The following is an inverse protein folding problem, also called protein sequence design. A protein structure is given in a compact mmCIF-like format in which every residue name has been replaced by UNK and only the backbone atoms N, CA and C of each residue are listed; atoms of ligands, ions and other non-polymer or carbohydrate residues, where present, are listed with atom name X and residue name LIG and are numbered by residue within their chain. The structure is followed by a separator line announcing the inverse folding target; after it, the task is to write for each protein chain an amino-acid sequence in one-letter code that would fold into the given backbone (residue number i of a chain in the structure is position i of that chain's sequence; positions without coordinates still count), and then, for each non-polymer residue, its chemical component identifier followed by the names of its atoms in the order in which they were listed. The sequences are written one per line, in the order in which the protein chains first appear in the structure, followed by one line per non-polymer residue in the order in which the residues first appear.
data_IF_782046016513
#
_entry.id   IF_782046016513
#
_cell.length_a   1.000
_cell.length_b   1.000
_cell.length_c   1.000
_cell.angle_alpha   90.00
_cell.angle_beta   90.00
_cell.angle_gamma   90.00
#
_symmetry.space_group_name_H-M   'P 1'
#
loop_
_entity.id
_entity.type
_entity.pdbx_description
1 polymer ?
#
# COMPACT_ATOMS: atom_id res chain seq x y z
N UNK A 1 -30.18 -10.59 -31.59
CA UNK A 1 -30.17 -10.15 -32.74
C UNK A 1 -29.78 -8.55 -32.62
N UNK A 2 -28.52 -8.27 -31.98
CA UNK A 2 -28.34 -6.58 -31.94
C UNK A 2 -26.40 -6.77 -31.23
N UNK A 3 -26.24 -8.16 -31.36
CA UNK A 3 -24.85 -7.48 -30.73
C UNK A 3 -24.30 -6.46 -31.58
N UNK A 4 -23.33 -5.21 -31.11
CA UNK A 4 -23.30 -4.09 -31.71
C UNK A 4 -21.63 -4.81 -32.93
N UNK A 5 -21.68 -4.15 -34.02
CA UNK A 5 -20.53 -4.70 -35.15
C UNK A 5 -19.08 -4.48 -34.30
N UNK A 6 -18.82 -3.94 -32.73
CA UNK A 6 -18.07 -3.43 -32.13
C UNK A 6 -16.73 -4.33 -31.51
N UNK A 7 -17.69 -5.13 -30.76
CA UNK A 7 -16.98 -6.65 -29.97
C UNK A 7 -16.45 -6.97 -31.12
N UNK A 8 -16.64 -7.70 -32.12
CA UNK A 8 -15.66 -8.58 -33.36
C UNK A 8 -14.54 -7.70 -33.40
N UNK A 9 -14.64 -6.36 -33.87
CA UNK A 9 -13.40 -6.00 -34.18
C UNK A 9 -12.57 -5.37 -33.39
N UNK A 10 -12.60 -5.39 -32.04
CA UNK A 10 -11.82 -5.57 -30.97
C UNK A 10 -11.24 -6.48 -30.71
N UNK A 11 -11.87 -7.98 -30.36
CA UNK A 11 -11.27 -8.64 -30.12
C UNK A 11 -10.26 -9.00 -31.59
N UNK A 12 -10.77 -9.12 -32.73
CA UNK A 12 -9.51 -9.31 -33.62
C UNK A 12 -8.16 -8.33 -34.12
N UNK A 13 -8.27 -6.84 -33.32
CA UNK A 13 -7.52 -6.02 -33.21
C UNK A 13 -6.55 -6.69 -31.91
N UNK A 14 -6.86 -7.22 -30.37
CA UNK A 14 -6.58 -7.81 -29.83
C UNK A 14 -5.52 -8.57 -30.00
N UNK A 15 -6.30 -9.83 -30.70
CA UNK A 15 -5.74 -10.97 -31.52
C UNK A 15 -4.00 -10.64 -31.67
N UNK A 16 -4.35 -9.91 -33.21
CA UNK A 16 -3.38 -9.48 -33.68
C UNK A 16 -2.12 -8.32 -33.15
N UNK A 17 -2.41 -7.61 -32.22
CA UNK A 17 -1.67 -7.17 -31.13
C UNK A 17 -1.07 -8.27 -30.23
N UNK A 18 -1.27 -9.17 -29.16
CA UNK A 18 -0.66 -10.62 -28.96
C UNK A 18 -0.03 -11.33 -29.52
N UNK A 19 -0.61 -11.10 -31.05
CA UNK A 19 0.53 -11.93 -32.25
C UNK A 19 1.92 -11.39 -32.08
N UNK A 20 1.61 -9.68 -32.52
CA UNK A 20 3.02 -8.64 -32.89
C UNK A 20 3.47 -8.70 -31.74
N UNK A 21 3.37 -9.13 -30.65
CA UNK A 21 4.22 -8.85 -29.33
C UNK A 21 4.89 -10.07 -28.78
N UNK A 22 4.36 -11.19 -29.36
CA UNK A 22 5.20 -12.46 -29.39
C UNK A 22 6.01 -12.31 -30.71
N UNK A 23 6.09 -12.26 -31.73
CA UNK A 23 6.55 -12.32 -32.86
C UNK A 23 7.83 -11.06 -32.74
N UNK A 24 7.71 -10.22 -32.09
CA UNK A 24 8.58 -9.03 -31.73
C UNK A 24 9.82 -9.67 -30.46
N UNK A 25 8.96 -10.51 -29.62
CA UNK A 25 9.53 -11.10 -28.21
C UNK A 25 11.00 -11.97 -28.99
N UNK A 26 10.34 -13.01 -29.68
CA UNK A 26 11.05 -13.94 -30.85
C UNK A 26 12.63 -13.08 -31.60
N UNK A 27 11.98 -11.87 -31.88
CA UNK A 27 13.06 -11.52 -32.99
C UNK A 27 14.32 -10.60 -32.13
N UNK A 28 13.99 -10.41 -31.16
CA UNK A 28 14.84 -9.87 -29.99
C UNK A 28 16.15 -10.90 -29.52
N UNK A 29 15.24 -11.96 -29.82
CA UNK A 29 16.24 -13.46 -28.69
C UNK A 29 17.04 -14.09 -29.68
N UNK A 30 17.24 -13.52 -31.18
CA UNK A 30 18.42 -13.82 -32.36
C UNK A 30 19.26 -13.12 -32.20
N UNK A 31 19.12 -11.98 -32.04
CA UNK A 31 20.30 -10.75 -32.13
C UNK A 31 21.62 -10.68 -31.18
N UNK A 32 21.36 -11.55 -30.21
CA UNK A 32 22.45 -11.35 -28.77
C UNK A 32 23.48 -12.51 -28.85
N UNK A 33 24.09 -13.29 -29.81
CA UNK A 33 24.96 -14.11 -30.11
C UNK A 33 26.38 -14.10 -30.97
N UNK A 34 26.70 -13.11 -30.46
CA UNK A 34 28.49 -12.86 -30.50
C UNK A 34 29.62 -12.98 -29.66
N UNK A 35 30.22 -14.10 -29.41
CA UNK A 35 31.59 -14.35 -28.62
C UNK A 35 33.21 -13.86 -28.48
N UNK A 36 33.05 -13.18 -26.69
CA UNK A 36 34.26 -12.56 -27.07
C UNK A 36 35.09 -13.69 -26.22
N UNK A 37 35.99 -13.93 -26.06
CA UNK A 37 37.39 -14.21 -26.00
C UNK A 37 37.85 -14.18 -24.81
N UNK A 38 37.82 -15.65 -23.73
CA UNK A 38 38.25 -15.49 -22.04
C UNK A 38 39.58 -16.24 -22.06
N UNK A 39 40.83 -16.68 -21.33
CA UNK A 39 41.10 -17.84 -20.95
C UNK A 39 41.56 -18.61 -19.76
N UNK A 40 41.75 -19.58 -19.47
CA UNK A 40 41.56 -20.83 -18.99
C UNK A 40 41.87 -20.47 -17.08
N UNK A 41 41.56 -22.11 -16.40
CA UNK A 41 40.89 -21.33 -14.96
C UNK A 41 41.80 -22.43 -13.93
N UNK A 42 41.58 -22.44 -12.29
CA UNK A 42 42.05 -23.03 -11.87
C UNK A 42 40.69 -23.63 -10.88
N UNK A 43 40.72 -24.68 -10.48
CA UNK A 43 39.51 -25.67 -9.62
C UNK A 43 39.94 -24.98 -8.11
N UNK A 44 38.97 -25.09 -7.07
CA UNK A 44 38.76 -26.01 -6.58
C UNK A 44 36.98 -27.04 -5.97
N UNK A 45 36.50 -28.11 -6.02
CA UNK A 45 35.35 -28.74 -6.17
C UNK A 45 34.57 -28.26 -4.45
N UNK A 46 33.38 -28.54 -4.12
CA UNK A 46 32.75 -29.00 -3.30
C UNK A 46 30.87 -29.32 -3.39
N UNK A 47 30.51 -30.79 -2.92
CA UNK A 47 29.92 -31.13 -2.83
C UNK A 47 28.05 -31.41 -3.15
N UNK A 48 27.47 -31.56 -3.30
CA UNK A 48 25.70 -31.52 -3.39
C UNK A 48 25.14 -32.77 -2.68
N UNK A 49 24.50 -33.02 -1.75
CA UNK A 49 23.11 -32.79 -1.61
C UNK A 49 22.16 -32.28 -0.79
N UNK A 50 20.68 -31.96 -1.60
CA UNK A 50 19.87 -33.09 -1.93
C UNK A 50 18.93 -32.73 -1.91
N UNK A 51 17.50 -32.08 -2.73
CA UNK A 51 16.23 -31.66 -2.71
C UNK A 51 15.29 -32.85 -3.18
N UNK A 52 14.46 -32.60 -2.42
CA UNK A 52 12.83 -33.70 -2.70
C UNK A 52 12.04 -32.91 -3.64
N UNK A 53 11.14 -33.23 -4.43
CA UNK A 53 10.49 -33.21 -5.59
C UNK A 53 9.04 -32.96 -4.92
N UNK A 54 7.89 -32.47 -5.19
CA UNK A 54 6.33 -32.27 -5.17
C UNK A 54 5.96 -32.10 -6.22
N UNK A 55 5.18 -32.74 -6.78
CA UNK A 55 4.66 -32.52 -8.30
C UNK A 55 3.43 -31.73 -8.36
N UNK A 56 2.92 -31.02 -9.62
CA UNK A 56 1.60 -30.39 -10.45
C UNK A 56 1.72 -31.16 -11.27
N UNK A 57 0.51 -31.39 -12.32
CA UNK A 57 0.11 -32.32 -13.10
C UNK A 57 -1.15 -30.79 -14.27
N UNK A 58 -0.75 -30.78 -14.84
CA UNK A 58 -0.99 -30.43 -16.50
C UNK A 58 -2.22 -29.65 -16.73
N UNK A 59 -2.49 -28.36 -17.63
CA UNK A 59 -3.70 -27.85 -18.17
C UNK A 59 -2.95 -27.63 -19.37
N UNK A 60 -2.57 -28.31 -20.21
CA UNK A 60 -2.21 -28.06 -21.81
C UNK A 60 -2.07 -29.29 -22.90
N UNK A 61 -2.73 -30.27 -22.73
CA UNK A 61 -3.19 -31.46 -23.44
C UNK A 61 -4.26 -31.27 -24.49
N UNK A 62 -4.67 -29.91 -24.58
CA UNK A 62 -6.06 -29.81 -25.69
C UNK A 62 -6.49 -28.48 -26.54
N UNK A 63 -4.60 -28.54 -27.02
CA UNK A 63 -4.69 -27.81 -28.25
C UNK A 63 -3.68 -28.21 -29.25
N UNK A 64 -4.28 -29.51 -30.12
CA UNK A 64 -3.14 -30.26 -30.81
C UNK A 64 -4.23 -30.85 -32.27
N UNK A 65 -4.73 -29.90 -32.81
CA UNK A 65 -4.50 -30.18 -34.23
C UNK A 65 -4.63 -28.98 -35.01
N UNK A 66 -4.15 -29.40 -36.40
CA UNK A 66 -4.21 -28.21 -37.79
C UNK A 66 -3.44 -27.20 -37.46
N UNK A 67 -2.06 -27.73 -37.80
CA UNK A 67 -1.08 -26.67 -38.79
C UNK A 67 0.16 -27.80 -39.30
N UNK A 68 0.16 -28.04 -40.54
CA UNK A 68 1.47 -28.61 -41.23
C UNK A 68 2.84 -27.81 -41.11
N UNK A 69 3.99 -28.09 -40.31
CA UNK A 69 4.99 -27.13 -40.64
C UNK A 69 5.65 -28.10 -42.01
N UNK A 70 6.37 -26.98 -42.63
CA UNK A 70 8.15 -27.45 -43.81
C UNK A 70 8.64 -28.20 -42.68
N UNK A 71 9.20 -29.60 -43.59
CA UNK A 71 10.19 -30.63 -42.65
C UNK A 71 11.74 -29.64 -43.45
N UNK A 72 12.73 -29.09 -42.42
CA UNK A 72 13.83 -28.66 -42.42
C UNK A 72 14.30 -29.81 -42.86
N UNK A 73 15.71 -29.94 -43.78
CA UNK A 73 16.63 -30.87 -44.31
C UNK A 73 17.21 -31.23 -42.90
N UNK A 74 17.74 -32.80 -42.83
CA UNK A 74 18.58 -32.99 -41.45
C UNK A 74 19.91 -32.63 -41.43
N UNK A 75 19.87 -31.79 -40.56
CA UNK A 75 21.66 -31.55 -40.51
C UNK A 75 22.55 -32.38 -39.54
N UNK A 76 23.10 -33.35 -40.17
CA UNK A 76 24.30 -33.99 -39.95
C UNK A 76 24.90 -33.68 -38.91
N UNK A 77 24.47 -33.60 -37.23
CA UNK A 77 25.79 -33.51 -36.45
C UNK A 77 26.21 -34.51 -36.07
N UNK A 78 27.78 -34.46 -35.90
CA UNK A 78 28.22 -35.53 -35.76
C UNK A 78 27.68 -35.75 -33.98
N UNK A 79 28.01 -37.30 -33.26
CA UNK A 79 27.42 -37.47 -31.87
C UNK A 79 28.30 -36.46 -30.75
N UNK A 80 29.46 -35.53 -31.13
CA UNK A 80 30.07 -35.03 -29.69
C UNK A 80 29.46 -33.41 -30.07
N UNK A 81 28.98 -33.18 -31.02
CA UNK A 81 28.15 -31.89 -31.31
C UNK A 81 26.90 -32.29 -30.20
N UNK A 82 25.87 -33.06 -30.40
CA UNK A 82 24.61 -33.16 -29.71
C UNK A 82 24.91 -32.93 -28.26
N UNK A 83 25.99 -33.65 -27.66
CA UNK A 83 26.56 -33.62 -26.53
C UNK A 83 26.95 -32.47 -25.88
N UNK A 84 27.22 -31.35 -26.52
CA UNK A 84 27.70 -30.07 -26.31
C UNK A 84 26.49 -29.59 -25.97
N UNK A 85 25.43 -29.08 -27.52
CA UNK A 85 25.04 -28.35 -27.14
C UNK A 85 23.71 -28.81 -26.14
N UNK A 86 23.30 -30.28 -25.57
CA UNK A 86 22.19 -30.68 -25.14
C UNK A 86 23.09 -30.25 -23.72
N UNK A 87 24.65 -30.16 -23.34
CA UNK A 87 25.10 -29.26 -22.13
C UNK A 87 25.26 -27.66 -22.11
N UNK A 88 25.29 -27.06 -22.90
CA UNK A 88 24.83 -26.27 -22.64
C UNK A 88 23.52 -25.54 -22.54
N UNK A 89 22.48 -26.59 -23.11
CA UNK A 89 21.10 -26.21 -22.71
C UNK A 89 20.47 -26.41 -21.58
N UNK A 90 21.60 -27.52 -20.57
CA UNK A 90 21.09 -28.00 -19.59
C UNK A 90 21.76 -27.32 -18.31
N UNK A 91 22.54 -25.88 -18.97
CA UNK A 91 23.22 -24.74 -18.08
C UNK A 91 22.43 -23.30 -18.14
N UNK A 92 21.53 -23.16 -18.64
CA UNK A 92 21.05 -21.88 -19.06
C UNK A 92 19.77 -21.66 -18.04
N UNK A 93 20.33 -21.21 -16.42
CA UNK A 93 19.61 -20.39 -15.87
C UNK A 93 19.19 -18.87 -16.05
N UNK A 94 19.95 -18.33 -17.04
CA UNK A 94 19.32 -17.45 -17.83
C UNK A 94 18.04 -17.16 -18.78
N UNK A 95 18.20 -18.24 -19.23
CA UNK A 95 16.91 -18.56 -20.86
C UNK A 95 15.63 -18.86 -19.30
N UNK A 96 16.21 -19.45 -18.48
CA UNK A 96 14.39 -19.42 -17.57
C UNK A 96 14.23 -18.37 -16.57
N UNK A 97 15.28 -17.81 -16.33
CA UNK A 97 15.34 -16.46 -15.68
C UNK A 97 14.65 -15.03 -16.62
N UNK A 98 15.05 -15.45 -18.17
CA UNK A 98 14.63 -14.85 -19.11
C UNK A 98 12.89 -14.94 -19.44
N UNK A 99 12.44 -16.17 -19.43
CA UNK A 99 11.87 -16.74 -20.26
C UNK A 99 10.50 -16.42 -19.00
N UNK A 100 10.88 -16.89 -17.52
CA UNK A 100 10.23 -16.38 -16.51
C UNK A 100 9.89 -14.95 -16.16
N UNK A 101 10.42 -13.67 -16.55
CA UNK A 101 10.61 -12.42 -16.66
C UNK A 101 9.19 -11.89 -17.89
N UNK A 102 9.87 -12.82 -19.25
CA UNK A 102 9.02 -12.49 -20.16
C UNK A 102 7.10 -13.08 -19.62
N UNK A 103 6.95 -14.30 -19.40
CA UNK A 103 5.82 -14.73 -19.06
C UNK A 103 4.87 -13.97 -17.63
N UNK A 104 5.89 -13.23 -16.70
CA UNK A 104 5.14 -12.65 -15.86
C UNK A 104 4.90 -11.28 -16.32
N UNK A 105 5.58 -10.24 -17.06
CA UNK A 105 4.97 -9.60 -17.93
C UNK A 105 3.77 -9.42 -18.87
N UNK A 106 3.52 -10.98 -19.42
CA UNK A 106 2.42 -11.13 -19.95
C UNK A 106 1.35 -11.28 -19.58
N UNK A 107 1.55 -12.41 -18.37
CA UNK A 107 0.83 -12.38 -17.15
C UNK A 107 0.31 -10.90 -16.56
N UNK A 108 0.65 -10.09 -16.92
CA UNK A 108 0.76 -8.62 -16.23
C UNK A 108 -0.14 -8.29 -16.80
N UNK A 109 0.15 -8.36 -17.88
CA UNK A 109 -0.52 -7.12 -19.41
C UNK A 109 -1.86 -7.81 -19.41
N UNK A 110 -1.69 -9.43 -19.58
CA UNK A 110 -3.30 -9.80 -19.72
C UNK A 110 -4.06 -9.46 -17.97
N UNK A 111 -3.39 -9.65 -17.12
CA UNK A 111 -4.50 -9.32 -15.75
C UNK A 111 -4.66 -7.71 -16.18
N UNK A 112 -3.57 -6.96 -16.13
CA UNK A 112 -3.97 -5.38 -16.65
C UNK A 112 -5.44 -5.45 -17.85
N UNK A 113 -4.98 -5.90 -18.77
CA UNK A 113 -6.58 -6.20 -19.67
C UNK A 113 -7.26 -6.61 -19.41
N UNK A 114 -7.47 -7.77 -18.47
CA UNK A 114 -9.00 -8.11 -18.13
C UNK A 114 -9.07 -6.85 -16.72
N UNK A 115 -8.71 -6.05 -15.84
CA UNK A 115 -9.15 -5.33 -15.39
C UNK A 115 -10.21 -4.46 -16.28
N UNK A 116 -9.16 -3.63 -17.09
CA UNK A 116 -9.93 -2.96 -18.12
C UNK A 116 -10.95 -3.37 -18.57
N UNK A 117 -10.83 -4.42 -19.13
CA UNK A 117 -12.31 -5.19 -20.15
C UNK A 117 -13.24 -4.88 -18.90
N UNK A 118 -13.08 -5.49 -17.67
CA UNK A 118 -13.76 -5.57 -16.86
C UNK A 118 -14.65 -3.79 -15.96
N UNK A 119 -13.70 -3.41 -15.70
CA UNK A 119 -14.17 -1.45 -15.56
C UNK A 119 -14.61 -1.21 -16.71
N UNK A 120 -14.80 -1.50 -17.56
CA UNK A 120 -15.24 -1.04 -19.11
C UNK A 120 -16.74 -1.32 -19.20
N UNK A 121 -16.84 -3.04 -18.90
CA UNK A 121 -18.15 -3.31 -18.37
C UNK A 121 -18.95 -3.29 -17.35
N UNK A 122 -18.19 -3.02 -16.27
CA UNK A 122 -19.17 -2.28 -15.38
C UNK A 122 -19.66 -1.18 -15.62
N UNK A 123 -19.17 0.29 -16.63
CA UNK A 123 -18.76 1.69 -16.80
C UNK A 123 -20.71 1.44 -17.71
N UNK A 124 -19.97 0.07 -18.51
CA UNK A 124 -21.37 0.35 -19.60
C UNK A 124 -22.77 -0.47 -19.23
N UNK A 125 -22.54 -1.60 -18.18
CA UNK A 125 -24.01 -1.86 -17.10
C UNK A 125 -24.20 -0.68 -16.17
N UNK A 126 -23.75 -0.18 -15.19
CA UNK A 126 -23.51 1.13 -15.00
C UNK A 126 -24.97 2.30 -15.43
N UNK A 127 -24.18 2.91 -16.47
CA UNK A 127 -24.45 3.86 -17.27
C UNK A 127 -26.15 3.36 -18.17
N UNK A 128 -26.14 1.78 -18.47
CA UNK A 128 -27.33 1.29 -18.77
C UNK A 128 -28.53 1.21 -18.34
N UNK A 129 -27.95 0.76 -16.59
CA UNK A 129 -28.88 0.50 -15.72
C UNK A 129 -29.33 2.09 -14.80
N UNK A 130 -28.38 3.51 -15.12
CA UNK A 130 -28.96 4.33 -15.00
C UNK A 130 -29.84 4.91 -15.93
N UNK A 131 -29.62 5.01 -17.02
CA UNK A 131 -30.42 5.17 -18.57
C UNK A 131 -31.93 3.90 -18.20
N UNK A 132 -32.05 2.74 -17.37
CA UNK A 132 -33.17 2.22 -17.86
C UNK A 132 -33.79 2.68 -16.32
N UNK A 133 -33.34 3.00 -15.08
CA UNK A 133 -33.53 4.06 -13.92
C UNK A 133 -34.56 4.90 -14.21
N UNK A 134 -33.79 5.87 -15.04
CA UNK A 134 -33.99 7.32 -15.79
C UNK A 134 -35.47 7.01 -16.69
N UNK A 135 -35.69 5.99 -17.61
CA UNK A 135 -36.64 5.35 -18.33
C UNK A 135 -37.99 5.08 -17.48
N UNK A 136 -37.69 4.34 -16.73
CA UNK A 136 -38.79 3.66 -15.69
C UNK A 136 -39.33 4.79 -14.94
N UNK A 137 -39.10 6.04 -15.26
CA UNK A 137 -40.19 7.17 -14.32
C UNK A 137 -41.59 6.90 -13.88
N UNK A 138 -42.12 6.21 -12.97
CA UNK A 138 -43.14 6.49 -11.98
C UNK A 138 -43.35 5.37 -10.58
N UNK A 139 -41.98 5.37 -10.07
CA UNK A 139 -42.20 4.63 -8.96
C UNK A 139 -42.20 5.71 -7.54
N UNK A 140 -42.20 5.77 -6.49
CA UNK A 140 -42.22 6.43 -5.14
C UNK A 140 -40.61 7.11 -5.42
N UNK A 141 -40.70 8.08 -4.95
CA UNK A 141 -38.80 8.97 -4.91
C UNK A 141 -38.50 8.27 -3.46
N UNK A 142 -37.49 7.75 -4.46
CA UNK A 142 -36.21 7.28 -3.63
C UNK A 142 -35.65 7.76 -2.45
N UNK A 143 -35.85 7.61 -1.10
CA UNK A 143 -35.66 8.33 0.45
C UNK A 143 -33.72 8.27 -0.13
N UNK A 144 -33.42 9.96 -0.08
CA UNK A 144 -32.13 10.35 -0.40
C UNK A 144 -31.11 10.00 0.99
N UNK A 145 -30.09 8.95 1.11
CA UNK A 145 -28.82 8.85 2.11
C UNK A 145 -28.05 9.11 1.86
N UNK A 146 -27.69 10.36 2.63
CA UNK A 146 -26.16 11.19 2.77
C UNK A 146 -24.95 10.71 3.70
N UNK A 147 -24.12 9.74 3.43
CA UNK A 147 -23.04 9.19 3.76
C UNK A 147 -21.92 9.86 4.24
N UNK A 148 -21.43 10.14 5.29
CA UNK A 148 -19.86 11.09 5.57
C UNK A 148 -19.30 10.22 5.74
N UNK A 149 -18.04 10.23 5.21
CA UNK A 149 -16.53 10.01 5.05
C UNK A 149 -16.60 8.71 4.35
N UNK A 150 -15.35 8.37 4.07
CA UNK A 150 -14.55 7.14 3.32
C UNK A 150 -13.78 6.58 3.55
N UNK A 151 -13.88 5.67 5.40
CA UNK A 151 -13.42 5.37 6.03
C UNK A 151 -14.20 3.61 6.20
N UNK A 152 -14.10 2.73 6.81
CA UNK A 152 -14.07 1.44 7.07
C UNK A 152 -15.73 1.51 7.33
N UNK A 153 -16.26 2.85 8.03
CA UNK A 153 -17.98 2.32 8.17
C UNK A 153 -18.88 2.94 7.16
N UNK A 154 -18.06 3.85 6.03
CA UNK A 154 -18.84 4.58 4.72
C UNK A 154 -18.61 3.55 3.59
N UNK A 155 -17.30 2.80 4.08
CA UNK A 155 -17.30 2.02 2.94
C UNK A 155 -17.70 0.28 2.80
N UNK A 156 -17.79 -0.27 4.21
CA UNK A 156 -18.50 -1.29 4.15
C UNK A 156 -19.96 -0.93 3.70
N UNK A 157 -20.82 0.51 4.02
CA UNK A 157 -22.07 0.42 3.79
C UNK A 157 -22.54 0.42 2.49
N UNK A 158 -21.58 1.43 1.88
CA UNK A 158 -21.20 2.02 0.18
C UNK A 158 -21.55 0.18 -0.37
N UNK A 159 -20.77 -0.14 -0.46
CA UNK A 159 -20.55 -1.41 -0.71
C UNK A 159 -21.98 -2.78 -1.09
N UNK A 160 -23.17 -2.24 0.27
CA UNK A 160 -23.98 -3.91 0.65
C UNK A 160 -25.78 -2.78 0.39
N UNK A 161 -25.52 -1.68 0.36
CA UNK A 161 -26.53 -0.65 0.53
C UNK A 161 -27.65 -0.86 -0.66
N UNK A 162 -28.58 -1.24 -0.58
CA UNK A 162 -29.69 -1.24 -1.65
C UNK A 162 -30.05 0.09 -2.51
N UNK A 163 -29.50 0.29 -3.57
CA UNK A 163 -29.61 1.42 -4.15
C UNK A 163 -31.08 1.02 -4.92
N UNK A 164 -31.85 0.16 -4.86
CA UNK A 164 -33.35 0.22 -5.33
C UNK A 164 -34.04 0.67 -4.69
N UNK A 165 -33.64 0.83 -2.92
CA UNK A 165 -34.34 1.55 -1.84
C UNK A 165 -33.99 2.75 -1.74
N UNK A 166 -32.83 3.56 -1.96
CA UNK A 166 -32.51 4.65 -1.57
C UNK A 166 -31.60 5.72 -2.74
N UNK A 167 -31.90 6.76 -2.80
CA UNK A 167 -30.66 7.60 -3.68
C UNK A 167 -29.19 8.11 -2.67
N UNK A 168 -28.02 7.07 -2.91
CA UNK A 168 -26.84 7.44 -1.96
C UNK A 168 -25.88 8.20 -2.32
N UNK A 169 -25.69 9.35 -2.04
CA UNK A 169 -24.48 10.00 -1.80
C UNK A 169 -23.40 10.06 -1.24
N UNK A 170 -22.32 9.65 -1.51
CA UNK A 170 -21.08 9.59 0.00
C UNK A 170 -20.43 10.75 -0.38
N UNK A 171 -19.93 11.36 0.58
CA UNK A 171 -19.24 12.57 0.85
C UNK A 171 -17.78 12.71 1.71
N UNK A 172 -16.72 12.41 1.17
CA UNK A 172 -15.49 13.11 1.59
C UNK A 172 -14.47 13.64 1.06
N UNK A 173 -13.53 14.14 2.01
CA UNK A 173 -12.53 15.00 1.20
C UNK A 173 -11.84 13.77 0.35
N UNK A 174 -11.51 12.57 0.94
CA UNK A 174 -10.75 11.60 0.68
C UNK A 174 -11.52 10.66 -0.63
N UNK A 175 -11.08 10.35 -1.98
CA UNK A 175 -11.58 10.02 -2.61
C UNK A 175 -12.02 8.26 -2.77
N UNK A 176 -10.75 7.64 -2.00
CA UNK A 176 -10.62 6.36 -1.28
C UNK A 176 -11.03 5.51 -0.54
N UNK A 177 -11.35 4.52 -0.02
CA UNK A 177 -11.22 3.59 1.04
C UNK A 177 -9.71 3.60 1.45
N UNK A 178 -9.25 3.29 2.90
CA UNK A 178 -7.95 2.76 2.69
C UNK A 178 -8.11 1.36 3.87
N UNK A 179 -7.42 0.52 3.62
CA UNK A 179 -7.50 -0.50 4.37
C UNK A 179 -6.03 -0.45 5.87
N UNK A 180 -6.52 0.75 6.21
CA UNK A 180 -5.85 1.30 7.75
C UNK A 180 -4.96 0.25 8.26
N UNK A 181 -5.37 -1.38 8.90
CA UNK A 181 -3.78 -2.03 9.29
C UNK A 181 -2.59 -2.31 8.47
N UNK A 182 -2.48 -2.35 7.43
CA UNK A 182 -1.38 -1.66 6.40
C UNK A 182 -0.70 -0.43 6.44
N UNK A 183 -1.09 0.42 7.02
CA UNK A 183 -0.36 1.43 6.80
C UNK A 183 0.77 1.55 7.40
N UNK A 184 1.29 1.05 8.67
CA UNK A 184 2.55 0.37 9.44
C UNK A 184 3.41 0.09 8.16
N UNK A 185 3.26 -1.14 7.30
CA UNK A 185 4.17 -2.18 6.21
C UNK A 185 3.85 -0.61 5.22
N UNK A 186 3.23 0.30 5.20
CA UNK A 186 2.99 0.85 3.54
C UNK A 186 3.84 2.37 3.94
N UNK A 187 4.47 2.43 4.96
CA UNK A 187 5.10 3.64 5.98
C UNK A 187 6.49 3.60 5.30
N UNK A 188 7.07 2.07 5.58
CA UNK A 188 8.75 1.85 5.34
C UNK A 188 8.13 1.07 3.87
N UNK A 189 7.63 1.11 3.39
CA UNK A 189 7.40 0.51 2.04
C UNK A 189 7.10 -1.07 1.23
N UNK A 190 7.05 -1.64 2.52
CA UNK A 190 6.97 -3.31 2.75
C UNK A 190 5.45 -3.42 1.91
N UNK A 191 4.39 -2.82 1.67
CA UNK A 191 3.04 -2.73 0.76
C UNK A 191 3.00 -1.37 0.41
N UNK A 192 2.60 -1.54 -0.95
CA UNK A 192 2.29 -0.29 -1.59
C UNK A 192 0.91 0.51 -1.08
N UNK A 193 1.13 1.95 -1.61
CA UNK A 193 -0.24 2.53 -1.26
C UNK A 193 -1.44 2.03 -2.11
N UNK A 194 -0.98 2.00 -3.39
CA UNK A 194 -2.31 1.27 -3.89
C UNK A 194 -2.92 0.11 -3.63
N UNK A 195 -2.26 -0.46 -3.02
CA UNK A 195 -2.83 -1.84 -2.82
C UNK A 195 -3.35 -2.11 -1.72
N UNK A 196 -3.17 -0.78 -0.38
CA UNK A 196 -4.32 -0.64 0.21
C UNK A 196 -5.21 -0.07 0.21
N UNK A 197 -5.54 0.67 -1.17
CA UNK A 197 -6.75 1.38 -1.30
C UNK A 197 -7.64 1.34 -2.87
N UNK A 198 -8.92 1.59 -1.99
CA UNK A 198 -10.13 1.49 -3.56
C UNK A 198 -10.54 2.53 -3.16
N UNK A 199 -10.85 2.68 -4.53
CA UNK A 199 -11.22 4.03 -5.16
C UNK A 199 -12.87 3.94 -4.84
N UNK A 200 -13.88 4.85 -4.25
CA UNK A 200 -15.02 5.00 -3.39
C UNK A 200 -15.96 4.92 -4.97
N UNK A 201 -15.77 5.87 -5.96
CA UNK A 201 -16.24 5.38 -7.20
C UNK A 201 -16.24 4.09 -7.63
N UNK A 202 -15.33 3.22 -7.57
CA UNK A 202 -15.37 2.11 -7.88
C UNK A 202 -16.25 0.24 -6.94
N UNK A 203 -16.02 1.16 -5.28
CA UNK A 203 -16.60 0.45 -4.16
C UNK A 203 -18.24 0.27 -4.77
N UNK A 204 -19.10 1.21 -5.29
CA UNK A 204 -20.35 0.68 -5.90
C UNK A 204 -21.32 1.52 -7.36
N UNK A 205 -20.87 1.73 -7.98
CA UNK A 205 -21.45 2.60 -9.19
C UNK A 205 -21.93 3.14 -9.27
N UNK A 206 -23.35 2.35 -8.14
CA UNK A 206 -24.98 2.90 -8.39
C UNK A 206 -24.73 4.02 -7.40
N UNK A 207 -23.78 4.09 -6.33
CA UNK A 207 -23.69 5.42 -5.37
C UNK A 207 -23.05 6.43 -6.20
N UNK A 208 -23.89 7.93 -5.99
CA UNK A 208 -22.65 8.84 -6.08
C UNK A 208 -21.86 9.34 -5.28
N UNK A 209 -20.43 10.10 -5.72
CA UNK A 209 -19.75 9.94 -4.53
C UNK A 209 -19.19 11.78 -4.81
N UNK A 210 -19.35 12.76 -3.74
CA UNK A 210 -18.71 13.87 -4.33
C UNK A 210 -17.39 13.99 -3.31
N UNK A 211 -16.45 14.57 -3.89
CA UNK A 211 -14.58 14.77 -2.68
C UNK A 211 -15.06 16.36 -2.66
N UNK A 212 -16.08 16.39 -1.06
CA UNK A 212 -16.42 17.64 -0.54
C UNK A 212 -15.57 17.04 0.87
N UNK A 213 -14.86 18.28 1.41
CA UNK A 213 -15.69 17.87 3.30
C UNK A 213 -16.57 18.49 3.82
N UNK A 214 -17.48 17.85 4.53
CA UNK A 214 -18.82 18.51 5.42
C UNK A 214 -18.25 19.01 6.30
N UNK A 215 -18.82 20.30 6.50
CA UNK A 215 -18.00 21.22 7.17
C UNK A 215 -19.12 21.81 8.41
N UNK A 216 -20.41 21.09 8.43
CA UNK A 216 -21.39 21.04 9.32
C UNK A 216 -22.73 20.78 8.84
N UNK A 217 -23.26 20.14 10.07
CA UNK A 217 -24.91 19.88 9.72
C UNK A 217 -25.93 20.14 10.29
N UNK A 218 -27.36 20.47 9.64
CA UNK A 218 -28.34 21.36 10.30
C UNK A 218 -29.62 20.17 10.07
N UNK A 219 -29.64 19.44 11.70
CA UNK A 219 -30.38 18.29 11.71
C UNK A 219 -32.00 18.81 11.61
N UNK A 220 -32.33 19.98 12.04
CA UNK A 220 -33.92 20.56 11.70
C UNK A 220 -33.98 20.83 10.42
N UNK A 221 -33.01 21.62 9.82
CA UNK A 221 -33.31 21.99 8.22
C UNK A 221 -33.24 20.58 7.39
N UNK A 222 -32.62 19.56 7.80
CA UNK A 222 -31.66 18.28 7.33
C UNK A 222 -30.33 18.81 6.37
N UNK A 223 -29.85 19.62 6.01
CA UNK A 223 -29.05 19.87 5.10
C UNK A 223 -27.29 19.82 5.93
N UNK A 224 -26.35 19.50 4.54
CA UNK A 224 -25.32 19.57 4.81
C UNK A 224 -24.34 20.65 4.44
N UNK A 225 -23.53 21.25 5.18
CA UNK A 225 -22.90 22.04 4.43
C UNK A 225 -21.42 21.90 3.96
N UNK A 226 -20.93 21.87 3.13
CA UNK A 226 -20.51 21.16 2.61
C UNK A 226 -19.08 22.36 2.04
N UNK A 227 -17.42 22.34 2.11
CA UNK A 227 -16.41 22.77 0.99
C UNK A 227 -16.00 21.91 0.13
N UNK A 228 -15.86 22.41 -1.02
CA UNK A 228 -15.21 21.17 -1.84
C UNK A 228 -14.07 21.21 -1.60
N UNK A 229 -13.39 20.06 -2.34
CA UNK A 229 -11.87 19.62 -2.38
C UNK A 229 -11.31 20.29 -3.57
N UNK A 230 -11.59 20.58 -4.13
CA UNK A 230 -11.13 20.34 -5.69
C UNK A 230 -11.27 22.45 -6.05
N UNK A 231 -12.50 22.67 -5.56
CA UNK A 231 -12.42 24.30 -6.15
C UNK A 231 -12.46 24.78 -4.43
N UNK A 232 -11.01 25.95 -4.32
CA UNK A 232 -10.97 26.35 -3.19
C UNK A 232 -11.89 27.44 -3.55
N UNK A 233 -12.67 28.02 -1.60
CA UNK A 233 -13.60 28.78 -1.74
C UNK A 233 -15.23 28.04 -1.79
N UNK A 234 -15.15 27.18 -2.71
CA UNK A 234 -16.08 26.61 -3.53
C UNK A 234 -17.07 26.01 -2.00
N UNK A 235 -18.81 26.29 -1.84
CA UNK A 235 -19.29 25.96 -1.15
C UNK A 235 -20.58 25.65 -1.13
N UNK A 236 -21.26 24.54 -0.60
CA UNK A 236 -22.80 24.31 -1.16
C UNK A 236 -23.17 23.17 -0.46
N UNK A 237 -24.83 23.06 -0.17
CA UNK A 237 -25.63 22.49 0.54
C UNK A 237 -25.81 20.94 0.49
N UNK A 238 -25.76 19.95 0.80
CA UNK A 238 -26.49 19.20 0.30
C UNK A 238 -27.61 18.38 1.30
N UNK A 239 -29.14 18.34 0.87
CA UNK A 239 -30.24 17.59 2.03
C UNK A 239 -30.08 16.63 1.55
N UNK A 240 -30.85 16.05 2.89
CA UNK A 240 -30.62 14.72 2.87
C UNK A 240 -32.13 14.33 3.99
N UNK A 241 -32.55 12.74 3.37
CA UNK A 241 -33.93 12.22 4.78
C UNK A 241 -33.05 11.17 5.81
N UNK A 242 -32.00 10.74 5.33
CA UNK A 242 -31.35 9.91 6.29
C UNK A 242 -29.78 10.45 6.38
N UNK A 243 -29.23 10.37 7.41
CA UNK A 243 -27.94 10.95 7.25
C UNK A 243 -27.10 9.57 7.68
N UNK A 244 -25.98 9.22 7.79
CA UNK A 244 -24.72 8.26 7.88
C UNK A 244 -23.72 8.98 8.64
N UNK A 245 -23.16 9.48 9.78
CA UNK A 245 -22.11 9.80 10.16
C UNK A 245 -20.84 9.17 10.17
N UNK A 246 -19.78 8.74 9.23
CA UNK A 246 -18.53 8.07 9.80
C UNK A 246 -17.52 8.33 9.11
N UNK A 247 -17.03 9.71 9.60
CA UNK A 247 -16.28 10.29 9.53
C UNK A 247 -14.95 10.25 9.96
N UNK A 248 -14.60 9.28 11.45
CA UNK A 248 -14.04 8.49 11.98
C UNK A 248 -12.95 9.81 13.08
N UNK A 249 -12.59 9.83 12.99
CA UNK A 249 -11.47 10.05 14.46
C UNK A 249 -10.17 10.91 13.40
N UNK A 250 -9.21 11.99 13.76
CA UNK A 250 -8.09 12.38 13.54
C UNK A 250 -7.09 11.88 14.73
N UNK A 251 -5.73 12.30 14.67
CA UNK A 251 -4.58 11.55 15.34
C UNK A 251 -4.34 12.96 16.59
N UNK A 252 -4.38 12.50 17.57
CA UNK A 252 -4.28 13.65 19.29
C UNK A 252 -2.81 13.75 19.19
N UNK A 253 -2.57 15.67 19.23
CA UNK A 253 -1.39 16.05 19.49
C UNK A 253 -1.56 16.49 21.35
N UNK A 254 -2.68 16.00 22.27
CA UNK A 254 -3.07 16.08 23.48
C UNK A 254 -2.82 17.80 23.77
N UNK A 255 -2.53 18.58 22.92
CA UNK A 255 -2.19 20.30 23.20
C UNK A 255 -0.53 20.33 23.19
N UNK A 256 0.30 19.31 23.37
CA UNK A 256 1.45 19.14 23.40
C UNK A 256 2.21 20.23 22.74
N UNK A 257 3.24 20.83 22.84
CA UNK A 257 3.79 21.82 21.87
C UNK A 257 4.56 21.01 20.86
N UNK A 258 4.50 21.05 19.93
CA UNK A 258 5.76 20.89 18.43
C UNK A 258 5.32 19.56 18.36
N UNK A 259 4.11 18.80 18.45
CA UNK A 259 3.83 17.59 18.05
C UNK A 259 3.59 17.99 16.72
N UNK A 260 2.71 18.29 16.02
CA UNK A 260 1.98 18.87 14.69
C UNK A 260 3.27 19.38 13.54
N UNK A 261 4.04 19.94 14.19
CA UNK A 261 5.98 20.43 13.74
C UNK A 261 6.41 19.94 13.29
N UNK A 262 6.80 18.65 14.34
CA UNK A 262 7.63 18.09 14.18
C UNK A 262 7.90 16.52 14.98
N UNK A 263 6.81 15.51 14.72
CA UNK A 263 6.35 14.70 14.12
C UNK A 263 6.04 14.24 12.94
N UNK A 264 5.92 13.06 12.61
CA UNK A 264 4.76 12.24 11.93
C UNK A 264 3.73 11.50 12.49
N UNK A 265 2.12 11.83 11.94
CA UNK A 265 1.38 10.76 12.25
C UNK A 265 1.37 9.74 11.43
N UNK A 266 0.39 8.47 11.63
CA UNK A 266 0.55 7.62 10.77
C UNK A 266 -0.95 7.36 10.86
N UNK A 267 -1.70 7.90 9.96
CA UNK A 267 -3.34 7.94 10.03
C UNK A 267 -3.70 7.76 8.36
N UNK A 268 -3.03 8.52 7.49
CA UNK A 268 -3.47 8.56 6.34
C UNK A 268 -2.25 8.18 5.43
N UNK A 269 -2.45 7.82 3.87
CA UNK A 269 -1.06 7.55 3.18
C UNK A 269 -0.69 8.84 2.81
N UNK A 270 -1.13 9.63 2.81
CA UNK A 270 -0.10 11.30 2.94
C UNK A 270 0.56 10.85 4.11
N UNK A 271 0.12 10.53 5.68
CA UNK A 271 1.31 10.39 6.14
C UNK A 271 2.24 9.35 6.18
N UNK A 272 1.69 8.44 5.70
CA UNK A 272 3.13 6.98 4.92
C UNK A 272 3.86 7.43 4.41
N UNK A 273 3.27 8.01 3.22
CA UNK A 273 4.34 9.50 2.21
C UNK A 273 5.26 10.08 2.84
N UNK A 274 4.27 10.90 3.57
CA UNK A 274 5.61 11.77 4.23
C UNK A 274 6.71 10.68 5.00
N UNK A 275 6.31 10.26 6.04
CA UNK A 275 7.38 9.10 6.89
C UNK A 275 8.21 8.61 6.08
N UNK A 276 7.75 8.05 4.84
CA UNK A 276 8.74 7.26 4.07
C UNK A 276 9.76 8.35 3.60
N UNK A 277 9.65 8.95 2.96
CA UNK A 277 10.21 10.13 2.58
C UNK A 277 11.18 11.09 3.71
N UNK A 278 10.69 11.53 5.03
CA UNK A 278 11.47 11.70 5.57
C UNK A 278 12.50 10.49 6.01
N UNK A 279 12.40 9.13 6.64
CA UNK A 279 12.83 8.28 6.97
C UNK A 279 13.77 8.40 6.03
N UNK A 280 14.09 8.09 4.96
CA UNK A 280 15.19 8.29 4.25
C UNK A 280 15.97 9.01 3.77
N UNK A 281 15.25 10.43 3.81
CA UNK A 281 15.77 12.14 4.02
C UNK A 281 17.08 12.25 5.09
N UNK A 282 16.68 11.30 6.18
CA UNK A 282 17.70 11.28 7.46
C UNK A 282 18.57 10.21 7.25
N UNK A 283 18.55 9.28 6.29
CA UNK A 283 19.63 8.43 6.23
C UNK A 283 21.03 9.30 5.14
N UNK A 284 20.41 10.00 4.03
CA UNK A 284 20.85 10.53 3.29
C UNK A 284 21.73 11.79 3.59
N UNK A 285 21.17 12.57 4.59
CA UNK A 285 21.46 13.53 5.56
C UNK A 285 22.52 13.01 6.44
N UNK A 286 22.73 12.38 6.95
CA UNK A 286 23.31 11.71 8.11
C UNK A 286 24.44 10.80 7.08
N UNK A 287 24.97 10.39 5.75
CA UNK A 287 25.64 10.14 5.02
C UNK A 287 26.54 11.60 4.50
N UNK A 288 26.17 12.69 4.63
CA UNK A 288 26.94 13.85 4.39
C UNK A 288 28.29 14.09 5.46
N UNK A 289 29.67 14.62 4.71
CA UNK A 289 31.06 14.30 5.08
C UNK A 289 30.99 15.16 6.36
N UNK A 290 30.57 15.86 6.56
CA UNK A 290 30.55 17.13 7.53
C UNK A 290 29.68 17.01 8.70
N UNK A 291 29.30 15.94 8.97
CA UNK A 291 28.92 15.73 9.99
C UNK A 291 30.09 15.33 11.44
N UNK A 292 29.64 15.53 12.92
CA UNK A 292 30.51 14.62 13.84
C UNK A 292 29.79 13.06 13.90
N UNK A 293 30.30 12.67 14.78
CA UNK A 293 29.50 11.17 15.25
C UNK A 293 28.73 11.34 16.19
N UNK A 294 28.42 12.37 17.27
CA UNK A 294 27.15 12.80 17.82
C UNK A 294 26.24 13.20 16.97
N UNK A 295 26.56 14.24 15.98
CA UNK A 295 25.20 14.69 15.46
C UNK A 295 24.70 13.33 14.52
N UNK A 296 25.54 12.53 13.88
CA UNK A 296 25.06 11.33 13.11
C UNK A 296 24.12 9.95 14.18
N UNK A 297 24.88 10.12 15.58
CA UNK A 297 23.89 9.11 16.59
C UNK A 297 22.29 9.80 16.45
N UNK A 298 22.49 10.94 16.83
CA UNK A 298 21.79 12.08 17.41
C UNK A 298 20.41 12.11 16.46
N UNK A 299 20.72 12.14 15.10
CA UNK A 299 20.09 12.09 13.75
C UNK A 299 19.57 10.50 13.14
N UNK A 300 20.14 9.88 13.97
CA UNK A 300 19.79 8.64 14.12
C UNK A 300 19.02 7.14 14.58
N UNK A 301 18.72 8.39 15.53
CA UNK A 301 17.65 8.22 17.08
C UNK A 301 16.53 8.30 16.15
N UNK A 302 15.70 7.15 16.33
CA UNK A 302 13.97 7.06 15.76
C UNK A 302 13.46 6.67 16.59
N UNK A 303 12.23 7.54 17.03
CA UNK A 303 11.47 7.52 18.22
C UNK A 303 9.84 7.28 17.87
N UNK A 304 9.34 6.44 18.40
CA UNK A 304 8.23 5.69 18.47
C UNK A 304 7.35 6.53 19.84
N UNK A 305 5.91 7.55 19.31
CA UNK A 305 5.71 8.01 20.97
C UNK A 305 4.15 7.50 20.54
N UNK A 306 3.72 6.40 21.97
CA UNK A 306 2.32 5.77 21.76
C UNK A 306 2.71 4.34 21.85
N UNK A 307 2.30 3.37 22.45
CA UNK A 307 2.95 1.84 22.64
C UNK A 307 1.53 1.30 22.14
N UNK A 308 0.36 1.49 21.45
CA UNK A 308 -0.45 0.69 20.98
C UNK A 308 -0.35 0.32 20.06
N UNK A 309 -1.55 -0.85 19.20
CA UNK A 309 -1.04 -1.66 18.26
C UNK A 309 -0.48 -0.96 16.90
N UNK A 310 -0.91 0.45 16.41
CA UNK A 310 0.16 1.18 15.05
C UNK A 310 1.21 1.69 15.52
N UNK A 311 1.60 1.92 16.99
CA UNK A 311 2.95 1.88 17.56
C UNK A 311 4.12 0.80 17.57
N UNK A 312 3.30 -0.26 17.60
CA UNK A 312 4.11 -1.18 18.45
C UNK A 312 4.11 -2.61 16.79
N UNK A 313 3.18 -1.98 15.99
CA UNK A 313 3.61 -2.60 14.14
C UNK A 313 4.42 -2.12 13.44
N UNK A 314 4.13 -0.30 13.48
CA UNK A 314 5.31 0.71 12.92
C UNK A 314 6.72 0.08 13.33
N UNK A 315 6.84 -0.23 14.32
CA UNK A 315 8.37 -0.87 15.48
C UNK A 315 8.68 -1.81 14.76
N UNK A 316 8.01 -2.73 14.67
CA UNK A 316 8.11 -4.23 13.96
C UNK A 316 8.17 -3.67 12.55
N UNK A 317 7.42 -3.42 11.67
CA UNK A 317 7.96 -3.28 9.97
C UNK A 317 9.44 -1.93 9.94
N UNK A 318 9.73 -1.22 10.92
CA UNK A 318 10.99 -0.49 11.06
C UNK A 318 11.83 -1.26 11.29
N UNK A 319 11.62 -2.06 12.45
CA UNK A 319 12.81 -3.14 12.61
C UNK A 319 13.53 -4.25 11.12
N UNK A 320 12.38 -4.32 10.64
CA UNK A 320 12.71 -5.56 9.20
C UNK A 320 13.62 -4.18 7.74
N UNK A 321 12.69 -3.40 7.88
CA UNK A 321 13.49 -1.91 7.36
C UNK A 321 14.74 -2.12 7.69
N UNK A 322 15.44 -1.92 8.85
CA UNK A 322 16.67 -1.66 8.91
C UNK A 322 17.31 -2.71 8.72
N UNK A 323 16.86 -4.22 8.89
CA UNK A 323 17.61 -5.29 9.15
C UNK A 323 17.89 -5.67 7.34
N UNK A 324 16.73 -5.55 6.84
CA UNK A 324 16.74 -5.91 5.34
C UNK A 324 17.25 -4.87 4.48
N UNK A 325 17.00 -3.78 4.39
CA UNK A 325 17.01 -2.55 3.28
C UNK A 325 18.28 -1.65 4.09
N UNK A 326 18.27 -1.03 5.12
CA UNK A 326 19.43 -0.12 6.05
C UNK A 326 20.64 -0.98 5.71
N UNK A 327 20.75 -1.95 6.30
CA UNK A 327 22.13 -2.98 6.09
C UNK A 327 22.63 -2.94 4.95
N UNK A 328 22.01 -3.36 4.02
CA UNK A 328 22.16 -3.34 2.23
C UNK A 328 22.74 -1.97 1.33
N UNK A 329 21.60 -0.71 1.83
CA UNK A 329 21.96 0.60 0.92
C UNK A 329 22.98 1.46 1.97
N UNK A 330 22.84 1.21 3.92
CA UNK A 330 23.80 2.13 4.59
C UNK A 330 24.44 1.32 5.72
N UNK A 331 25.08 0.63 4.88
CA UNK A 331 26.28 -0.31 5.54
C UNK A 331 26.61 -0.08 6.56
N UNK A 332 27.16 1.20 6.68
CA UNK A 332 28.49 2.15 7.76
C UNK A 332 27.38 2.75 8.49
N UNK A 333 26.12 3.01 8.23
CA UNK A 333 25.37 3.91 9.43
C UNK A 333 24.21 2.73 10.27
N UNK A 334 24.33 2.01 9.98
CA UNK A 334 23.31 0.69 10.55
C UNK A 334 23.64 0.59 12.18
N UNK A 335 24.71 0.47 12.10
CA UNK A 335 25.28 0.21 13.92
C UNK A 335 25.47 1.55 14.62
N UNK A 336 25.03 2.78 14.01
CA UNK A 336 24.92 4.29 14.58
C UNK A 336 23.01 4.24 14.74
N UNK A 337 21.86 3.60 14.24
CA UNK A 337 20.60 3.61 14.73
C UNK A 337 20.40 3.34 16.04
N UNK A 338 19.42 4.15 16.14
CA UNK A 338 18.70 3.68 18.12
C UNK A 338 17.32 3.72 17.88
N UNK A 339 16.64 2.75 18.71
CA UNK A 339 15.34 2.96 17.98
C UNK A 339 14.81 2.95 19.46
N UNK A 340 13.77 3.92 19.67
CA UNK A 340 12.98 4.42 21.16
C UNK A 340 11.59 4.18 20.86
N UNK A 341 10.48 3.39 22.02
CA UNK A 341 9.68 3.75 21.86
C UNK A 341 9.04 4.32 22.94
N UNK A 342 8.53 5.44 23.62
CA UNK A 342 8.34 6.13 24.63
C UNK A 342 6.40 5.85 24.65
N UNK A 343 5.85 5.17 26.02
CA UNK A 343 4.42 5.21 26.38
C UNK A 343 4.37 5.47 27.56
N UNK A 344 3.11 6.50 27.77
CA UNK A 344 2.50 7.06 28.84
C UNK A 344 2.40 6.04 30.14
N UNK A 345 1.97 4.81 29.60
CA UNK A 345 1.23 3.97 30.59
C UNK A 345 2.84 2.83 30.91
N UNK A 346 2.17 2.02 31.79
CA UNK A 346 3.16 0.37 32.03
C UNK A 346 3.49 -0.13 31.70
N UNK A 347 2.60 -0.24 30.41
CA UNK A 347 2.43 -2.05 29.41
C UNK A 347 2.14 -0.97 28.20
N UNK A 348 2.90 -1.94 27.00
CA UNK A 348 2.28 -1.99 25.76
C UNK A 348 1.36 -2.17 25.23
N UNK A 349 0.36 -2.23 24.45
CA UNK A 349 -0.79 -3.19 23.83
C UNK A 349 -1.63 -3.61 25.02
N UNK A 350 -2.13 -2.22 25.82
CA UNK A 350 -2.81 -2.32 27.08
C UNK A 350 -4.22 -3.30 27.11
N UNK A 351 -4.61 -2.72 25.51
CA UNK A 351 -5.97 -3.87 24.95
C UNK A 351 -5.57 -5.41 25.03
N UNK A 352 -4.67 -6.06 24.97
CA UNK A 352 -4.08 -7.38 25.08
C UNK A 352 -3.83 -7.87 26.62
N UNK A 353 -4.48 -9.39 26.43
CA UNK A 353 -3.68 -9.68 28.25
C UNK A 353 -1.80 -9.57 28.85
N UNK A 354 -1.93 -9.42 29.73
CA UNK A 354 -0.76 -9.29 30.56
C UNK A 354 0.44 -10.46 30.13
N UNK A 355 0.07 -11.53 29.49
CA UNK A 355 1.06 -12.23 28.96
C UNK A 355 1.77 -12.25 27.39
N UNK A 356 0.60 -11.70 26.56
CA UNK A 356 0.78 -11.08 25.01
C UNK A 356 1.61 -9.85 25.04
N UNK A 357 1.49 -8.80 26.42
CA UNK A 357 2.15 -8.03 26.29
C UNK A 357 3.43 -7.77 26.69
N UNK A 358 3.98 -8.82 28.00
CA UNK A 358 4.92 -9.43 28.04
C UNK A 358 5.91 -9.83 26.89
N UNK A 359 5.25 -10.87 26.25
CA UNK A 359 5.92 -11.44 24.80
C UNK A 359 6.02 -9.91 23.80
N UNK A 360 5.27 -9.24 23.37
CA UNK A 360 5.40 -8.03 23.00
C UNK A 360 6.56 -7.18 23.14
N UNK A 361 6.98 -7.10 24.74
CA UNK A 361 7.65 -6.48 25.30
C UNK A 361 9.21 -7.01 24.96
N UNK A 362 9.28 -8.29 25.67
CA UNK A 362 10.60 -8.76 25.73
C UNK A 362 10.86 -9.01 23.86
N UNK A 363 9.89 -9.32 22.97
CA UNK A 363 10.22 -8.99 21.45
C UNK A 363 11.24 -7.99 20.76
N UNK A 364 10.24 -6.85 21.28
CA UNK A 364 11.02 -5.48 21.14
C UNK A 364 12.07 -4.85 21.74
N UNK A 365 12.36 -5.63 22.87
CA UNK A 365 13.65 -5.18 23.69
C UNK A 365 14.81 -6.39 22.64
N UNK A 366 14.82 -7.45 22.48
CA UNK A 366 15.29 -8.36 21.70
C UNK A 366 15.92 -7.94 20.92
N UNK A 367 14.67 -7.16 19.60
CA UNK A 367 15.12 -6.76 18.12
C UNK A 367 16.16 -5.21 18.43
N UNK A 368 16.47 -5.02 19.34
CA UNK A 368 17.28 -3.93 19.99
C UNK A 368 16.34 -2.35 20.42
N UNK A 369 15.03 -2.67 20.13
CA UNK A 369 14.19 -1.12 20.87
C UNK A 369 14.22 -0.82 22.37
N UNK A 370 14.70 0.54 22.71
CA UNK A 370 14.77 0.91 24.41
C UNK A 370 12.99 1.16 24.13
N UNK A 371 12.32 1.01 25.00
CA UNK A 371 11.12 0.53 25.38
C UNK A 371 10.92 1.18 26.81
N UNK A 372 10.62 2.87 26.61
CA UNK A 372 10.53 3.44 27.65
C UNK A 372 9.11 3.94 28.32
N UNK A 373 8.49 3.33 29.53
CA UNK A 373 7.34 2.75 30.01
C UNK A 373 6.99 4.11 31.30
N UNK A 374 5.88 4.15 31.47
CA UNK A 374 5.33 5.14 31.79
C UNK A 374 5.96 6.83 32.01
N UNK A 375 6.13 6.68 30.78
CA UNK A 375 6.85 8.25 30.27
C UNK A 375 6.10 8.95 29.69
N UNK A 376 5.45 9.95 30.01
CA UNK A 376 4.74 10.90 29.39
C UNK A 376 5.29 12.36 28.54
N UNK A 377 4.91 12.90 27.34
CA UNK A 377 5.85 13.27 25.78
C UNK A 377 5.10 14.52 26.53
N UNK A 378 5.92 15.99 26.84
CA UNK A 378 5.86 16.91 27.12
C UNK A 378 5.54 18.07 26.08
N UNK A 379 6.81 17.89 25.52
CA UNK A 379 7.29 19.00 24.76
C UNK A 379 8.34 18.24 23.21
N UNK A 380 8.17 18.52 22.21
CA UNK A 380 8.52 17.99 21.16
C UNK A 380 9.59 19.32 20.48
N UNK A 381 10.61 19.26 20.47
CA UNK A 381 11.24 20.56 19.31
C UNK A 381 11.94 20.07 17.96
N UNK A 382 12.61 20.73 17.76
CA UNK A 382 12.86 19.86 16.12
C UNK A 382 13.96 18.59 16.00
N UNK A 383 14.78 18.64 17.40
CA UNK A 383 15.68 17.86 17.93
C UNK A 383 15.66 17.04 18.88
N UNK A 384 14.71 16.98 19.44
CA UNK A 384 14.44 16.78 21.33
C UNK A 384 13.08 16.18 21.46
N UNK A 385 12.87 15.25 22.46
CA UNK A 385 11.39 15.13 22.78
C UNK A 385 11.60 14.95 24.42
N UNK A 386 11.01 16.13 25.29
CA UNK A 386 11.09 15.82 26.39
C UNK A 386 9.97 14.97 27.12
N UNK A 387 10.21 14.71 28.16
CA UNK A 387 8.89 13.82 28.60
C UNK A 387 9.18 13.64 30.41
N UNK A 388 8.08 13.67 30.94
CA UNK A 388 8.40 13.06 32.46
C UNK A 388 7.89 11.54 32.89
N UNK A 389 9.36 11.04 33.62
CA UNK A 389 8.95 9.88 33.59
C UNK A 389 7.68 9.44 35.40
N UNK A 390 6.99 8.72 35.33
CA UNK A 390 6.36 8.05 36.34
C UNK A 390 7.28 7.76 37.42
N UNK A 391 7.47 8.33 38.83
CA UNK A 391 8.34 8.02 39.86
C UNK A 391 9.49 8.50 40.07
N UNK A 392 9.74 9.71 38.61
CA UNK A 392 11.34 10.36 38.84
C UNK A 392 10.84 11.74 38.79
N UNK A 393 11.38 12.87 39.31
CA UNK A 393 11.37 14.15 39.83
C UNK A 393 12.06 14.97 38.79
N UNK A 394 13.12 14.22 38.22
CA UNK A 394 13.73 14.66 36.67
C UNK A 394 13.16 14.60 35.28
N UNK A 395 12.81 15.59 34.64
CA UNK A 395 12.79 15.33 33.10
C UNK A 395 13.32 14.85 32.49
N UNK A 396 13.13 14.17 31.73
CA UNK A 396 14.01 13.31 31.10
C UNK A 396 14.40 13.61 29.45
N UNK A 397 15.08 13.78 28.77
CA UNK A 397 15.02 13.99 27.00
C UNK A 397 15.60 13.26 26.13
N UNK A 398 15.15 12.89 24.83
CA UNK A 398 16.35 12.31 24.07
C UNK A 398 16.02 13.04 22.80
N UNK A 399 17.51 13.11 22.26
CA UNK A 399 17.70 13.67 20.73
C UNK A 399 16.95 12.92 19.93
N UNK A 400 16.62 13.27 18.72
CA UNK A 400 16.25 12.56 17.84
C UNK A 400 16.10 13.21 16.41
N UNK A 401 15.98 11.79 14.88
CA UNK A 401 16.40 12.75 13.73
C UNK A 401 15.05 12.45 13.35
N UNK A 402 13.77 11.55 14.02
CA UNK A 402 12.49 11.04 13.09
C UNK A 402 12.00 10.75 14.39
N UNK A 403 10.75 11.45 14.66
CA UNK A 403 9.62 11.08 15.27
C UNK A 403 8.74 10.50 14.62
N UNK A 404 7.64 9.51 15.12
CA UNK A 404 6.11 8.42 15.16
C UNK A 404 5.46 9.11 15.84
N UNK A 405 4.74 10.08 15.77
CA UNK A 405 3.62 10.06 16.80
C UNK A 405 2.52 9.07 16.04
N UNK A 406 1.97 7.89 16.84
CA UNK A 406 1.15 7.18 17.31
C UNK A 406 0.09 7.04 18.25
N UNK A 407 0.24 8.41 19.11
CA UNK A 407 -0.37 8.70 20.48
C UNK A 407 -1.83 9.00 20.50
N UNK A 408 -2.83 8.28 20.51
CA UNK A 408 -4.28 8.61 20.87
C UNK A 408 -5.06 9.19 19.65
N UNK A 409 -6.19 9.12 19.65
CA UNK A 409 -6.96 9.98 18.89
C UNK A 409 -7.88 10.85 19.19
N UNK A 410 -8.85 11.88 18.19
CA UNK A 410 -9.64 12.75 18.94
C UNK A 410 -10.69 12.98 18.12
N UNK A 411 -11.92 13.46 18.74
CA UNK A 411 -12.83 13.33 17.78
C UNK A 411 -12.68 14.43 16.59
N UNK A 412 -13.43 14.66 15.41
CA UNK A 412 -13.27 15.98 14.43
C UNK A 412 -14.24 16.87 14.85
N UNK A 413 -14.20 18.44 14.66
CA UNK A 413 -15.17 19.36 14.68
C UNK A 413 -16.30 18.96 14.21
N UNK A 414 -16.90 18.24 13.17
CA UNK A 414 -17.99 18.16 12.66
C UNK A 414 -18.60 16.97 13.84
N UNK A 415 -18.14 15.73 14.24
CA UNK A 415 -18.24 14.88 15.66
C UNK A 415 -19.06 15.95 16.88
N UNK A 416 -18.26 16.79 16.98
CA UNK A 416 -17.78 17.73 18.28
C UNK A 416 -19.59 18.25 18.54
N UNK A 417 -19.46 19.27 17.10
CA UNK A 417 -20.56 20.17 16.36
C UNK A 417 -22.05 19.37 16.78
N UNK A 418 -22.01 18.15 16.56
CA UNK A 418 -22.98 17.12 15.94
C UNK A 418 -23.92 17.05 17.27
N UNK A 419 -22.92 16.50 18.46
CA UNK A 419 -22.64 16.03 19.54
C UNK A 419 -23.32 17.06 20.74
N UNK A 420 -22.83 18.63 20.50
CA UNK A 420 -23.38 19.44 21.57
C UNK A 420 -24.85 20.41 20.80
N UNK A 421 -25.25 20.09 19.85
CA UNK A 421 -26.53 20.28 18.86
C UNK A 421 -27.52 19.18 19.42
#
# INVERSE_FOLDING_TARGET
PGASPFVPQVLTAMARFLTAAALLALSVGVSAFRPPVLPPPFGTTLRRRGATRLAGVSMLDEIGSTASFPRLPPMDLESDQRVRLAQILQKSTVFDLLSAQVTDAIQDIALHLGRDVESALVRIRTQKAREDVQAAGAGEKKKKLVVLGSGWGAHALVKIIDTDKFDVVAISPRPYFIFTPMLAASSVGTVEYRSISEPMRASNPFVDYIQAEATGVDTAAKKISCRSSQLPGERFSVSYDYLVVSVGVQSADFGVPGVREHTCFLKSVDDAIKLRSRLVAQFEKVSLPNLTDREREAMLTFVVVGGGPTGVEFSGEFFDFLRQDVTRYYPKLVSLVRTKLIQSGGSILEAFDETMQGVALSRMQEEGYEVILNARVEEVTEDKIRFSRQGRDEKESVDYGLCVWAAGNAPLPISLDLIGA
#
